data_IF_340440052460
#
_entry.id   IF_340440052460
#
_cell.length_a   1.000
_cell.length_b   1.000
_cell.length_c   1.000
_cell.angle_alpha   90.00
_cell.angle_beta   90.00
_cell.angle_gamma   90.00
#
_symmetry.space_group_name_H-M   'P 1'
#
loop_
_entity.id
_entity.type
_entity.pdbx_description
1 polymer ?
#
# COMPACT_ATOMS: atom_id res chain seq x y z
N UNK A 1 -3.39 -22.94 -54.68
CA UNK A 1 -2.05 -22.90 -53.69
C UNK A 1 -1.16 -21.79 -53.32
N UNK A 2 -2.30 -20.15 -53.88
CA UNK A 2 -1.68 -18.86 -53.74
C UNK A 2 -2.70 -18.12 -52.27
N UNK A 3 -4.00 -18.67 -52.27
CA UNK A 3 -4.63 -17.99 -51.51
C UNK A 3 -4.77 -18.46 -50.16
N UNK A 4 -3.93 -19.36 -49.86
CA UNK A 4 -3.47 -20.45 -48.10
C UNK A 4 -2.78 -19.56 -47.77
N UNK A 5 -1.68 -18.86 -48.50
CA UNK A 5 -0.44 -18.06 -47.60
C UNK A 5 -0.82 -16.97 -47.34
N UNK A 6 -1.79 -15.85 -47.73
CA UNK A 6 -2.56 -14.49 -47.35
C UNK A 6 -3.03 -14.99 -45.65
N UNK A 7 -4.09 -16.18 -45.83
CA UNK A 7 -4.72 -16.43 -44.56
C UNK A 7 -3.43 -16.81 -43.32
N UNK A 8 -2.13 -17.53 -43.69
CA UNK A 8 -1.62 -17.45 -42.52
C UNK A 8 -0.46 -16.70 -41.95
N UNK A 9 -0.48 -15.38 -43.03
CA UNK A 9 0.23 -14.08 -42.30
C UNK A 9 -0.48 -13.21 -41.81
N UNK A 10 -2.05 -13.14 -41.69
CA UNK A 10 -2.98 -12.27 -40.75
C UNK A 10 -3.22 -13.15 -39.20
N UNK A 11 -2.77 -14.12 -39.48
CA UNK A 11 -2.53 -14.89 -37.67
C UNK A 11 -1.43 -14.29 -36.78
N UNK A 12 -0.40 -13.64 -37.34
CA UNK A 12 0.87 -13.44 -36.42
C UNK A 12 0.71 -11.93 -36.19
N UNK A 13 -0.40 -11.28 -36.69
CA UNK A 13 -0.58 -9.70 -36.00
C UNK A 13 -1.64 -9.57 -34.67
N UNK A 14 -1.60 -10.55 -33.56
CA UNK A 14 -2.39 -10.17 -32.76
C UNK A 14 -1.71 -9.85 -31.70
N UNK A 15 -2.45 -8.53 -31.29
CA UNK A 15 -1.58 -7.83 -30.62
C UNK A 15 -1.00 -8.52 -29.27
N UNK A 16 0.53 -8.51 -28.93
CA UNK A 16 0.44 -8.87 -27.10
C UNK A 16 -0.14 -7.92 -26.74
N UNK A 17 -1.14 -8.71 -25.91
CA UNK A 17 -1.86 -7.79 -25.00
C UNK A 17 -0.82 -7.77 -23.57
N UNK A 18 -0.35 -6.54 -23.76
CA UNK A 18 0.69 -6.00 -22.64
C UNK A 18 0.07 -6.10 -21.20
N UNK A 19 0.70 -7.08 -20.37
CA UNK A 19 0.12 -7.62 -19.38
C UNK A 19 -0.05 -6.06 -18.79
N UNK A 20 -1.17 -5.72 -18.11
CA UNK A 20 -1.31 -4.43 -17.10
C UNK A 20 -0.75 -5.06 -15.72
N UNK A 21 0.30 -4.65 -15.20
CA UNK A 21 0.26 -4.34 -13.74
C UNK A 21 -1.02 -4.24 -12.73
N UNK A 22 -1.41 -5.44 -12.79
CA UNK A 22 -2.89 -5.18 -11.60
C UNK A 22 -2.10 -4.97 -10.26
N UNK A 23 -2.13 -3.89 -9.72
CA UNK A 23 -1.33 -3.63 -8.38
C UNK A 23 -2.83 -2.96 -7.63
N UNK A 24 -2.75 -4.09 -6.63
CA UNK A 24 -3.86 -3.51 -5.77
C UNK A 24 -3.90 -2.59 -4.91
N UNK A 25 -4.61 -1.37 -4.87
CA UNK A 25 -4.53 -0.48 -3.89
C UNK A 25 -5.38 0.32 -2.81
N UNK A 26 -5.46 0.53 -1.83
CA UNK A 26 -6.30 0.19 -0.45
C UNK A 26 -7.36 1.80 -1.02
N UNK A 27 -8.32 1.35 -1.05
CA UNK A 27 -9.16 2.71 -1.29
C UNK A 27 -9.52 3.70 -0.22
N UNK A 28 -9.90 4.99 -0.91
CA UNK A 28 -9.62 6.37 -0.30
C UNK A 28 -10.94 5.69 1.00
N UNK A 29 -10.67 5.85 2.07
CA UNK A 29 -11.21 5.99 3.27
C UNK A 29 -12.30 7.30 3.41
N UNK A 30 -13.74 7.24 3.52
CA UNK A 30 -14.82 8.22 3.64
C UNK A 30 -14.90 8.90 4.91
N UNK A 31 -14.86 9.67 5.39
CA UNK A 31 -15.57 10.14 6.53
C UNK A 31 -16.84 9.68 6.24
N UNK A 32 -17.57 10.02 7.51
CA UNK A 32 -19.43 9.93 7.84
C UNK A 32 -19.65 11.15 8.98
N UNK A 33 -20.40 12.07 8.34
CA UNK A 33 -21.32 12.66 9.76
C UNK A 33 -22.04 11.76 10.99
N UNK A 34 -21.24 11.58 11.51
CA UNK A 34 -21.82 10.94 12.79
C UNK A 34 -23.14 11.32 13.39
N UNK A 35 -23.48 10.90 13.90
CA UNK A 35 -25.11 11.54 15.19
C UNK A 35 -24.25 11.20 16.28
N UNK A 36 -23.25 10.47 16.61
CA UNK A 36 -22.75 10.71 18.00
C UNK A 36 -21.28 10.43 17.18
N UNK A 37 -20.29 10.83 18.51
CA UNK A 37 -18.67 10.84 18.11
C UNK A 37 -18.53 9.45 18.16
N UNK A 38 -17.76 8.87 16.98
CA UNK A 38 -17.17 7.61 16.95
C UNK A 38 -16.21 7.39 18.35
N UNK A 39 -16.20 5.83 19.04
CA UNK A 39 -15.00 6.00 19.96
C UNK A 39 -13.46 5.92 19.22
N UNK A 40 -12.57 6.20 19.73
CA UNK A 40 -11.37 6.60 19.39
C UNK A 40 -10.93 5.12 19.01
N UNK A 41 -10.16 5.06 17.49
CA UNK A 41 -9.55 3.71 17.17
C UNK A 41 -8.72 2.81 17.98
N UNK A 42 -8.78 1.28 18.53
CA UNK A 42 -7.73 0.68 19.16
C UNK A 42 -6.32 1.14 18.10
N UNK A 43 -5.84 0.89 19.20
CA UNK A 43 -4.63 0.78 19.23
C UNK A 43 -4.13 -0.76 18.03
N UNK A 44 -3.04 -0.15 17.24
CA UNK A 44 -2.94 -1.29 16.16
C UNK A 44 -1.18 -1.61 16.16
N UNK A 45 -0.63 -2.59 15.85
CA UNK A 45 0.49 -3.44 15.71
C UNK A 45 0.44 -3.85 14.43
N UNK A 46 1.77 -3.23 13.81
CA UNK A 46 2.34 -3.63 13.02
C UNK A 46 3.13 -4.90 13.09
N UNK A 47 2.35 -5.61 11.91
CA UNK A 47 2.84 -7.43 11.67
C UNK A 47 3.64 -7.83 11.05
N UNK A 48 3.39 -7.10 9.83
CA UNK A 48 4.50 -7.42 8.68
C UNK A 48 4.53 -5.94 7.79
N UNK A 49 5.65 -5.76 6.52
CA UNK A 49 5.65 -4.80 5.98
C UNK A 49 6.75 -5.51 4.44
N UNK A 50 5.66 -5.56 3.62
CA UNK A 50 6.33 -5.80 2.04
C UNK A 50 6.54 -5.01 1.41
N UNK A 51 7.57 -4.35 1.50
CA UNK A 51 7.96 -3.07 0.43
C UNK A 51 9.07 -3.75 -0.70
N UNK A 52 8.29 -3.26 -1.72
CA UNK A 52 8.88 -3.45 -3.14
C UNK A 52 9.40 -1.85 -3.67
N UNK A 53 10.82 -1.62 -3.70
CA UNK A 53 11.03 -0.09 -4.61
C UNK A 53 10.85 -0.62 -6.17
N UNK A 54 10.36 1.22 -6.01
CA UNK A 54 10.45 1.05 -7.91
C UNK A 54 11.90 0.98 -8.32
N UNK A 55 12.42 0.01 -9.00
CA UNK A 55 13.71 0.25 -9.19
C UNK A 55 14.13 0.06 -10.78
N UNK A 56 13.28 0.74 -11.72
CA UNK A 56 12.78 0.92 -13.58
C UNK A 56 12.25 1.85 -13.29
N UNK A 57 12.45 1.99 -15.35
CA UNK A 57 11.99 2.84 -15.87
C UNK A 57 10.17 2.82 -15.67
N UNK A 58 9.61 4.05 -15.93
CA UNK A 58 8.38 4.52 -15.12
C UNK A 58 7.00 3.80 -16.22
N UNK A 59 7.79 3.08 -17.19
CA UNK A 59 6.77 2.54 -18.66
C UNK A 59 6.64 0.97 -18.28
N UNK A 60 7.50 0.42 -17.43
CA UNK A 60 7.24 -1.24 -17.33
C UNK A 60 7.10 -1.61 -15.90
N UNK A 61 6.52 -2.86 -15.51
CA UNK A 61 6.21 -2.88 -13.79
C UNK A 61 7.19 -2.72 -13.48
N UNK A 62 8.24 -2.64 -13.29
CA UNK A 62 9.60 -2.85 -12.82
C UNK A 62 9.67 -1.29 -12.48
N UNK A 63 8.98 -0.24 -13.24
CA UNK A 63 9.23 1.33 -12.55
C UNK A 63 8.32 1.58 -11.56
N UNK A 64 7.34 0.11 -10.98
CA UNK A 64 6.16 0.77 -9.82
C UNK A 64 6.69 0.16 -8.59
N UNK A 65 6.74 1.11 -7.77
CA UNK A 65 6.85 0.15 -6.43
C UNK A 65 5.77 0.22 -5.57
N UNK A 66 5.54 -0.55 -4.19
CA UNK A 66 4.32 -0.37 -3.77
C UNK A 66 4.85 -1.30 -2.39
N UNK A 67 4.16 -0.78 -1.05
CA UNK A 67 4.03 -0.93 0.02
C UNK A 67 2.85 -1.81 0.63
N UNK A 68 2.64 -2.94 1.45
CA UNK A 68 1.86 -3.75 2.38
C UNK A 68 1.94 -3.63 3.36
N UNK A 69 1.12 -3.12 4.33
CA UNK A 69 1.25 -3.18 5.90
C UNK A 69 0.24 -3.89 6.50
N UNK A 70 0.82 -5.27 6.97
CA UNK A 70 -0.29 -5.84 7.80
C UNK A 70 -0.08 -4.95 9.16
N UNK A 71 -1.67 -4.84 9.73
CA UNK A 71 -2.08 -4.01 10.77
C UNK A 71 -2.61 -5.33 11.69
N UNK A 72 -2.54 -5.30 12.93
CA UNK A 72 -3.38 -6.54 13.87
C UNK A 72 -3.96 -5.17 14.93
N UNK A 73 -4.92 -5.71 15.47
CA UNK A 73 -5.72 -5.02 16.25
C UNK A 73 -6.76 -5.74 17.78
N UNK A 74 -6.27 -4.98 18.34
CA UNK A 74 -6.49 -6.46 20.00
C UNK A 74 -8.28 -6.54 20.00
N UNK A 75 -9.06 -7.11 20.19
CA UNK A 75 -10.44 -7.35 19.87
C UNK A 75 -11.03 -6.42 18.47
N UNK A 76 -10.92 -6.12 18.05
CA UNK A 76 -11.33 -5.86 16.38
C UNK A 76 -11.99 -6.90 15.78
N UNK A 77 -12.75 -7.00 15.37
CA UNK A 77 -13.82 -7.62 14.26
C UNK A 77 -13.32 -7.04 12.58
N UNK A 78 -13.71 -8.34 12.06
CA UNK A 78 -13.78 -7.46 10.43
C UNK A 78 -14.63 -6.46 10.10
N UNK A 79 -16.00 -6.53 10.61
CA UNK A 79 -16.64 -5.13 10.43
C UNK A 79 -16.32 -3.94 11.13
N UNK A 80 -15.80 -3.77 12.59
CA UNK A 80 -15.26 -3.01 12.92
C UNK A 80 -14.03 -2.37 12.15
N UNK A 81 -13.26 -3.00 11.86
CA UNK A 81 -12.06 -2.92 10.98
C UNK A 81 -11.99 -2.35 9.87
N UNK A 82 -13.61 -2.17 9.40
CA UNK A 82 -13.89 -1.28 8.06
C UNK A 82 -14.31 -0.08 8.17
N UNK A 83 -14.43 0.11 9.76
CA UNK A 83 -14.81 1.57 9.99
C UNK A 83 -13.71 2.58 10.49
N UNK A 84 -12.62 1.65 10.49
CA UNK A 84 -11.26 2.01 10.50
C UNK A 84 -10.61 2.88 9.28
N UNK A 85 -10.01 3.81 9.25
CA UNK A 85 -9.08 4.57 8.21
C UNK A 85 -7.82 4.61 8.86
N UNK A 86 -6.69 4.84 7.56
CA UNK A 86 -5.23 5.05 8.17
C UNK A 86 -4.72 6.46 7.39
N UNK A 87 -4.70 7.16 7.99
CA UNK A 87 -3.60 8.23 7.50
C UNK A 87 -1.98 7.60 7.44
N UNK A 88 -1.18 7.62 6.40
CA UNK A 88 0.51 7.53 6.40
C UNK A 88 1.37 8.64 6.49
N UNK A 89 2.04 8.93 7.56
CA UNK A 89 2.63 9.95 7.55
C UNK A 89 4.11 9.89 7.56
N UNK A 90 4.78 10.81 6.82
CA UNK A 90 6.12 10.24 6.34
C UNK A 90 7.02 11.08 7.72
N UNK A 91 8.07 10.33 8.14
CA UNK A 91 8.98 11.05 9.40
C UNK A 91 10.13 10.70 8.86
N UNK A 92 10.47 10.48 7.95
CA UNK A 92 11.78 10.50 7.27
C UNK A 92 12.18 9.53 6.19
N UNK A 93 12.88 10.15 5.26
CA UNK A 93 13.70 8.86 4.16
C UNK A 93 12.39 9.17 2.51
N UNK A 94 11.68 9.89 2.94
CA UNK A 94 10.43 9.97 1.90
C UNK A 94 10.98 11.09 1.30
N UNK A 95 11.65 11.72 0.06
CA UNK A 95 11.87 12.53 -0.21
C UNK A 95 10.84 13.14 -1.59
N UNK A 96 10.09 12.43 -2.62
CA UNK A 96 9.37 12.47 -3.63
C UNK A 96 7.95 13.09 -3.17
N UNK A 97 7.71 13.74 -3.14
CA UNK A 97 6.00 14.32 -3.25
C UNK A 97 5.27 13.52 -4.32
N UNK A 98 4.01 13.32 -3.29
CA UNK A 98 3.05 11.64 -4.14
C UNK A 98 3.25 10.53 -3.68
N UNK A 99 4.60 10.13 -3.50
CA UNK A 99 4.69 8.52 -3.21
C UNK A 99 3.49 8.30 -1.54
N UNK A 100 3.49 9.50 -1.21
CA UNK A 100 2.77 8.72 0.38
C UNK A 100 1.06 9.69 0.07
N UNK A 101 0.22 8.74 -0.02
CA UNK A 101 -1.57 9.49 -0.50
C UNK A 101 -1.57 9.92 0.47
N UNK A 102 -2.09 11.61 -0.07
CA UNK A 102 -1.98 12.72 0.87
C UNK A 102 -3.99 12.30 1.61
N UNK A 103 -4.35 11.25 1.34
CA UNK A 103 -5.70 10.83 1.59
C UNK A 103 -5.67 9.47 2.92
N UNK A 104 -7.17 9.22 3.77
CA UNK A 104 -6.61 8.20 4.40
C UNK A 104 -7.17 6.80 3.76
N UNK A 105 -6.54 5.70 3.78
CA UNK A 105 -6.95 4.74 3.07
C UNK A 105 -8.05 4.07 4.20
N UNK A 106 -8.35 2.96 3.21
CA UNK A 106 -9.25 1.56 3.85
C UNK A 106 -8.59 0.99 3.72
N UNK A 107 -9.16 0.15 4.98
CA UNK A 107 -8.01 -0.85 5.43
C UNK A 107 -8.79 -2.06 4.47
N UNK A 108 -7.82 -3.09 3.86
CA UNK A 108 -8.49 -4.71 3.81
C UNK A 108 -8.35 -5.55 4.68
N UNK A 109 -9.72 -5.92 5.19
CA UNK A 109 -9.51 -7.19 6.34
C UNK A 109 -8.47 -8.33 5.38
N UNK A 110 -8.11 -9.15 6.33
CA UNK A 110 -7.06 -10.14 5.41
C UNK A 110 -7.33 -11.62 6.23
N UNK A 111 -7.36 -11.23 7.57
CA UNK A 111 -7.77 -12.10 8.91
C UNK A 111 -8.62 -12.02 9.52
N UNK A 112 -8.84 -12.68 11.01
CA UNK A 112 -9.49 -12.42 12.07
C UNK A 112 -8.81 -11.48 12.95
N UNK A 113 -9.40 -9.82 13.15
CA UNK A 113 -8.70 -8.71 14.15
C UNK A 113 -7.41 -8.55 13.01
N UNK A 114 -7.21 -8.36 11.69
CA UNK A 114 -5.84 -8.22 11.01
C UNK A 114 -6.53 -7.19 9.87
N UNK A 115 -5.60 -6.47 9.36
CA UNK A 115 -6.36 -5.27 8.09
C UNK A 115 -4.88 -5.25 6.96
N UNK A 116 -4.83 -5.01 5.94
CA UNK A 116 -3.44 -4.88 5.30
C UNK A 116 -3.95 -3.34 4.59
N UNK A 117 -3.30 -2.60 4.85
CA UNK A 117 -3.34 -1.03 3.73
C UNK A 117 -1.83 -1.38 2.64
N UNK A 118 -2.30 -0.52 1.51
CA UNK A 118 -1.07 -0.80 0.33
C UNK A 118 -1.64 0.61 -0.30
N UNK A 119 -0.43 0.82 -1.15
CA UNK A 119 -0.39 1.79 -2.26
C UNK A 119 0.93 1.33 -3.10
N UNK A 120 0.90 2.24 -4.17
CA UNK A 120 1.90 1.99 -5.27
C UNK A 120 2.40 3.51 -5.57
N UNK A 121 3.21 3.49 -6.14
CA UNK A 121 3.96 4.75 -6.83
C UNK A 121 4.62 4.46 -8.04
N UNK A 122 5.31 5.74 -8.25
CA UNK A 122 6.21 5.51 -9.26
C UNK A 122 7.20 6.20 -9.51
N UNK A 123 8.87 5.88 -9.33
CA UNK A 123 9.86 6.50 -9.52
C UNK A 123 9.99 6.95 -7.86
N UNK A 124 10.87 6.75 -7.08
CA UNK A 124 11.80 7.24 -6.08
C UNK A 124 12.81 7.16 -6.49
N UNK A 125 13.59 8.37 -5.53
CA UNK A 125 15.05 8.45 -5.52
C UNK A 125 15.48 8.01 -3.83
N UNK A 126 16.36 7.06 -4.37
CA UNK A 126 17.39 5.97 -3.60
C UNK A 126 18.13 6.68 -2.37
N UNK A 127 18.56 6.62 -1.42
CA UNK A 127 19.54 7.11 -0.72
C UNK A 127 21.02 7.89 -1.45
N UNK A 128 21.82 8.61 -1.18
CA UNK A 128 23.16 8.34 -1.52
C UNK A 128 24.15 7.08 -1.86
N UNK A 129 23.87 6.29 -1.01
CA UNK A 129 24.20 4.44 -0.87
C UNK A 129 23.51 3.48 -1.93
N UNK A 130 22.31 3.94 -2.42
CA UNK A 130 21.77 3.44 -3.40
C UNK A 130 20.38 2.76 -2.80
N UNK A 131 20.19 2.59 -1.37
CA UNK A 131 19.23 2.04 -0.32
C UNK A 131 17.79 2.92 -0.49
N UNK A 132 16.75 2.46 -0.24
CA UNK A 132 15.22 3.26 0.03
C UNK A 132 15.22 2.78 1.74
N UNK A 133 14.82 3.62 2.17
CA UNK A 133 14.69 3.83 3.64
C UNK A 133 13.72 4.70 4.59
N UNK A 134 12.79 4.26 4.84
CA UNK A 134 11.09 4.92 4.97
C UNK A 134 11.19 4.51 6.65
N UNK A 135 11.05 5.69 7.53
CA UNK A 135 10.39 5.74 8.69
C UNK A 135 8.84 6.45 8.57
N UNK A 136 7.88 6.08 8.99
CA UNK A 136 6.25 6.38 8.35
C UNK A 136 5.50 6.08 9.83
N UNK A 137 4.83 6.92 10.02
CA UNK A 137 3.74 6.90 11.10
C UNK A 137 2.35 6.48 10.07
N UNK A 138 1.66 5.63 10.88
CA UNK A 138 0.18 4.89 10.35
C UNK A 138 -0.48 5.47 11.53
N UNK A 139 -1.43 6.67 11.39
CA UNK A 139 -2.46 6.59 12.08
C UNK A 139 -3.63 6.64 11.85
N UNK A 140 -4.13 5.67 12.64
CA UNK A 140 -5.58 5.28 12.36
C UNK A 140 -6.55 6.24 13.10
N UNK A 141 -8.09 6.20 12.05
CA UNK A 141 -8.45 6.95 12.20
C UNK A 141 -10.29 6.63 12.06
N UNK A 142 -11.12 7.23 12.76
CA UNK A 142 -12.33 7.07 12.94
C UNK A 142 -13.30 6.99 11.81
N UNK A 143 -14.48 6.72 11.66
CA UNK A 143 -15.71 6.96 10.57
C UNK A 143 -15.82 8.71 10.35
N UNK A 144 -15.36 9.26 12.08
CA UNK A 144 -16.00 10.62 12.39
C UNK A 144 -15.17 11.46 12.18
N UNK A 145 -13.88 11.02 12.11
CA UNK A 145 -12.65 11.94 11.78
C UNK A 145 -11.80 12.13 13.35
N UNK A 146 -12.36 10.67 14.44
CA UNK A 146 -11.37 10.63 15.96
C UNK A 146 -10.07 9.82 15.12
N UNK A 147 -9.25 10.46 15.65
CA UNK A 147 -7.59 9.79 15.65
C UNK A 147 -7.26 9.24 16.59
N UNK A 148 -6.88 7.85 16.42
CA UNK A 148 -6.16 7.28 17.63
C UNK A 148 -4.61 7.24 17.61
N UNK A 149 -3.90 6.12 17.93
CA UNK A 149 -2.52 6.12 18.73
C UNK A 149 -1.77 5.85 17.34
N UNK A 150 -0.86 6.63 17.10
CA UNK A 150 0.14 6.87 15.79
C UNK A 150 0.38 5.13 16.20
N UNK A 151 0.80 4.26 15.08
CA UNK A 151 1.90 3.21 15.04
C UNK A 151 3.18 3.40 14.21
N UNK A 152 4.65 3.20 14.75
CA UNK A 152 5.66 3.33 13.49
C UNK A 152 5.73 2.40 12.83
N UNK A 153 6.44 2.61 11.16
CA UNK A 153 6.51 1.66 10.53
C UNK A 153 7.55 2.31 10.04
N UNK A 154 8.89 1.03 9.99
CA UNK A 154 9.86 1.46 8.91
C UNK A 154 9.73 0.13 7.78
N UNK A 155 10.40 0.39 6.93
CA UNK A 155 10.59 -0.07 5.47
C UNK A 155 11.54 0.61 4.58
N UNK A 156 12.59 -0.56 4.76
CA UNK A 156 13.93 -0.55 3.67
C UNK A 156 14.44 -1.83 3.40
N UNK A 157 15.05 -1.42 1.87
CA UNK A 157 15.90 -2.29 0.76
C UNK A 157 16.79 -2.95 1.47
N UNK A 158 17.08 -2.49 2.45
CA UNK A 158 18.35 -3.69 3.65
C UNK A 158 17.40 -3.70 4.68
N UNK A 159 18.72 -4.13 5.56
CA UNK A 159 18.60 -4.85 6.69
C UNK A 159 18.19 -3.40 8.05
N UNK A 160 18.04 -2.06 7.83
CA UNK A 160 18.05 -1.49 8.56
C UNK A 160 16.51 -1.16 9.49
N UNK A 161 15.89 -1.99 8.92
CA UNK A 161 14.52 -1.78 9.53
C UNK A 161 14.54 -3.16 10.76
N UNK A 162 14.25 -3.47 11.83
CA UNK A 162 14.10 -4.09 12.88
C UNK A 162 12.91 -5.11 12.34
N UNK A 163 13.71 -6.36 12.32
CA UNK A 163 12.18 -7.43 11.40
C UNK A 163 11.45 -7.30 12.20
N UNK A 164 10.06 -7.56 11.74
CA UNK A 164 8.71 -8.04 12.73
C UNK A 164 9.15 -8.83 13.76
N UNK A 165 9.02 -8.33 15.23
CA UNK A 165 9.10 -9.95 16.36
C UNK A 165 8.03 -11.07 16.07
N UNK A 166 8.33 -11.52 15.98
CA UNK A 166 7.25 -13.20 15.87
C UNK A 166 7.70 -13.40 17.60
N UNK A 167 6.54 -12.88 17.95
CA UNK A 167 5.70 -13.09 19.47
C UNK A 167 4.49 -13.66 19.39
#
# INVERSE_FOLDING_TARGET
LKSLAIALALLCTLPHSAAACSLFVSPEFHFRRAKRSSPVPPAAVVRDVDFVPAMGDSDSCDGVGFIAIELEFAGLSDRKARDVGFFVRPVSGVHDTGTIPSFPMAAVPSARGKATIHWAWSGITPDPDGHVRWRLEIVPVSRSGVAGEPVAVCAATDDSCPKAHEN
#
